data_IF_750350967163
#
_entry.id   IF_750350967163
#
_cell.length_a   1.000
_cell.length_b   1.000
_cell.length_c   1.000
_cell.angle_alpha   90.00
_cell.angle_beta   90.00
_cell.angle_gamma   90.00
#
_symmetry.space_group_name_H-M   'P 1'
#
loop_
_entity.id
_entity.type
_entity.pdbx_description
1 polymer ?
#
# COMPACT_ATOMS: atom_id res chain seq x y z
N UNK A 1 -14.55 -0.51 18.58
CA UNK A 1 -14.08 -1.59 19.92
C UNK A 1 -12.14 -1.68 19.95
N UNK A 2 -12.08 -1.38 20.61
CA UNK A 2 -10.18 -1.57 20.90
C UNK A 2 -9.96 -2.97 20.97
N UNK A 3 -9.13 -3.24 19.30
CA UNK A 3 -8.40 -4.71 19.15
C UNK A 3 -7.24 -4.55 20.59
N UNK A 4 -7.20 -5.20 21.30
CA UNK A 4 -6.17 -5.51 22.34
C UNK A 4 -5.09 -6.42 21.61
N UNK A 5 -3.97 -5.05 21.24
CA UNK A 5 -2.85 -6.09 21.27
C UNK A 5 -2.08 -6.63 22.41
N UNK A 6 -2.14 -7.61 22.18
CA UNK A 6 -1.53 -9.02 23.46
C UNK A 6 -0.15 -8.62 23.04
N UNK A 7 0.66 -7.89 23.48
CA UNK A 7 2.08 -7.58 23.70
C UNK A 7 2.51 -9.35 23.68
N UNK A 8 3.21 -9.96 22.68
CA UNK A 8 4.08 -10.65 22.87
C UNK A 8 5.74 -10.17 23.27
N UNK A 9 5.96 -10.76 24.78
CA UNK A 9 7.31 -9.88 25.48
C UNK A 9 8.56 -10.30 24.69
N UNK A 10 8.61 -9.19 24.13
CA UNK A 10 10.12 -9.38 23.88
C UNK A 10 10.55 -9.17 25.16
N UNK A 11 12.25 -9.93 24.86
CA UNK A 11 13.14 -9.95 26.12
C UNK A 11 13.36 -8.31 26.14
N UNK A 12 12.93 -7.39 27.00
CA UNK A 12 13.64 -6.49 27.25
C UNK A 12 15.13 -6.66 28.03
N UNK A 13 16.57 -6.46 26.95
CA UNK A 13 17.86 -5.71 27.93
C UNK A 13 17.63 -4.48 28.20
N UNK A 14 17.38 -4.24 29.70
CA UNK A 14 17.43 -3.07 30.46
C UNK A 14 18.62 -2.41 30.66
N UNK A 15 18.97 -1.72 30.00
CA UNK A 15 20.55 -1.24 30.69
C UNK A 15 20.26 0.54 31.05
N UNK A 16 21.11 0.77 31.69
CA UNK A 16 21.00 1.55 32.88
C UNK A 16 20.93 3.45 32.32
N UNK A 17 20.38 3.22 31.04
CA UNK A 17 20.47 4.47 30.79
C UNK A 17 18.38 4.44 30.05
N UNK A 18 17.73 4.67 30.61
CA UNK A 18 16.01 4.22 29.81
C UNK A 18 16.08 4.52 28.31
N UNK A 19 16.72 3.32 27.32
CA UNK A 19 16.94 3.31 26.09
C UNK A 19 16.10 1.72 26.21
N UNK A 20 14.93 1.97 25.40
CA UNK A 20 13.58 1.23 25.09
C UNK A 20 14.46 0.57 23.58
N UNK A 21 14.61 -0.75 23.51
CA UNK A 21 14.79 -1.63 22.56
C UNK A 21 13.87 -2.84 22.11
N UNK A 22 13.35 -2.65 20.84
CA UNK A 22 12.04 -3.28 20.44
C UNK A 22 12.62 -4.45 19.31
N UNK A 23 12.47 -5.48 19.17
CA UNK A 23 12.86 -6.58 17.54
C UNK A 23 11.45 -7.43 17.49
N UNK A 24 11.32 -6.92 16.37
CA UNK A 24 10.31 -8.04 15.69
C UNK A 24 10.39 -8.34 14.41
N UNK A 25 10.41 -9.38 14.16
CA UNK A 25 10.05 -9.90 12.44
C UNK A 25 9.10 -11.30 12.47
N UNK A 26 9.69 -11.27 11.12
CA UNK A 26 8.99 -12.66 10.98
C UNK A 26 9.50 -13.72 9.72
N UNK A 27 9.51 -14.91 9.23
CA UNK A 27 9.70 -15.74 8.46
C UNK A 27 8.62 -16.12 7.41
N UNK A 28 8.64 -15.80 6.47
CA UNK A 28 7.61 -15.70 5.12
C UNK A 28 8.37 -17.11 4.08
N UNK A 29 7.13 -17.80 3.48
CA UNK A 29 7.50 -18.67 2.26
C UNK A 29 6.14 -18.47 1.48
N UNK A 30 6.07 -18.23 0.01
CA UNK A 30 5.23 -18.27 -0.23
C UNK A 30 5.21 -18.43 -2.02
N UNK A 31 4.60 -19.32 -2.32
CA UNK A 31 4.87 -19.97 -2.97
C UNK A 31 2.99 -20.02 -4.05
N UNK A 32 3.40 -19.68 -5.77
CA UNK A 32 1.59 -19.48 -6.52
C UNK A 32 2.17 -20.10 -7.78
N UNK A 33 1.06 -20.58 -8.12
CA UNK A 33 1.19 -21.78 -8.98
C UNK A 33 0.04 -21.75 -9.86
N UNK A 34 -0.13 -21.27 -11.49
CA UNK A 34 -0.89 -21.03 -12.43
C UNK A 34 -1.64 -21.84 -12.46
N UNK A 35 -2.98 -21.75 -12.37
CA UNK A 35 -3.95 -23.08 -12.66
C UNK A 35 -4.77 -22.91 -14.65
N UNK A 36 -4.52 -22.25 -15.33
CA UNK A 36 -4.56 -21.89 -16.68
C UNK A 36 -2.98 -22.17 -17.43
N UNK A 37 -3.15 -21.92 -18.68
CA UNK A 37 -2.08 -22.63 -19.88
C UNK A 37 -1.70 -21.41 -20.07
N UNK A 38 -0.02 -20.95 -19.93
CA UNK A 38 0.89 -22.39 -19.46
C UNK A 38 0.84 -22.82 -17.92
N UNK A 39 0.57 -23.81 -17.24
CA UNK A 39 0.64 -23.94 -16.30
C UNK A 39 1.45 -24.14 -15.02
N UNK A 40 2.21 -23.37 -14.69
CA UNK A 40 3.45 -22.74 -13.87
C UNK A 40 3.28 -22.27 -12.78
N UNK A 41 5.21 -22.28 -12.09
CA UNK A 41 5.38 -21.46 -11.40
C UNK A 41 5.00 -19.77 -11.34
N UNK A 42 3.93 -18.55 -10.80
CA UNK A 42 3.73 -17.84 -10.58
C UNK A 42 4.51 -17.05 -9.64
N UNK A 43 4.71 -17.21 -8.48
CA UNK A 43 5.79 -16.98 -7.42
C UNK A 43 6.32 -18.05 -6.29
N UNK A 44 7.50 -17.95 -5.97
CA UNK A 44 8.31 -18.88 -5.08
C UNK A 44 9.20 -18.07 -4.76
N UNK A 45 8.84 -17.52 -3.45
CA UNK A 45 9.96 -16.69 -2.58
C UNK A 45 9.73 -17.40 -0.90
N UNK A 46 10.91 -16.99 -0.66
CA UNK A 46 11.00 -16.98 0.73
C UNK A 46 11.67 -15.79 1.81
N UNK A 47 11.49 -15.26 2.52
CA UNK A 47 11.48 -13.56 2.95
C UNK A 47 11.75 -14.07 4.40
N UNK A 48 12.79 -13.50 5.04
CA UNK A 48 12.90 -13.39 6.36
C UNK A 48 12.74 -11.87 6.51
N UNK A 49 12.12 -10.94 7.53
CA UNK A 49 11.74 -9.18 7.74
C UNK A 49 12.16 -9.61 9.56
N UNK A 50 13.04 -8.46 9.61
CA UNK A 50 13.80 -7.99 11.03
C UNK A 50 13.16 -5.86 10.59
N UNK A 51 12.76 -6.46 12.11
CA UNK A 51 12.44 -4.71 12.32
C UNK A 51 12.95 -3.86 13.96
N UNK A 52 13.72 -3.15 13.81
CA UNK A 52 14.65 -2.77 14.91
C UNK A 52 13.95 -1.21 15.48
N UNK A 53 13.23 -1.26 16.62
CA UNK A 53 13.23 0.16 17.08
C UNK A 53 13.93 0.68 18.46
N UNK A 54 14.51 1.42 18.80
CA UNK A 54 15.33 2.10 19.29
C UNK A 54 14.83 3.76 19.69
N UNK A 55 14.34 3.26 21.02
CA UNK A 55 13.30 4.67 21.53
C UNK A 55 14.57 5.02 22.94
N UNK A 56 14.15 6.71 22.64
CA UNK A 56 14.55 7.30 23.99
C UNK A 56 14.68 8.61 23.98
N UNK A 57 13.79 9.40 25.36
CA UNK A 57 13.19 10.18 25.40
C UNK A 57 12.42 11.29 24.26
N UNK A 58 11.57 10.43 23.83
CA UNK A 58 10.22 10.59 22.82
C UNK A 58 11.07 10.90 21.60
N UNK A 59 12.44 10.72 21.54
CA UNK A 59 13.29 9.85 20.36
C UNK A 59 13.20 9.21 19.91
N UNK A 60 14.09 8.69 18.86
CA UNK A 60 14.78 6.89 18.31
C UNK A 60 14.70 6.87 16.96
N UNK A 61 15.18 5.89 16.05
CA UNK A 61 15.51 4.93 15.25
C UNK A 61 14.55 4.02 14.99
N UNK A 62 13.69 3.78 13.80
CA UNK A 62 13.35 2.95 12.71
C UNK A 62 13.76 2.01 11.85
N UNK A 63 13.95 1.01 11.77
CA UNK A 63 14.97 0.08 10.89
C UNK A 63 14.04 -1.32 10.51
N UNK A 64 13.78 -1.66 8.97
CA UNK A 64 12.60 -2.21 8.61
C UNK A 64 13.47 -3.09 7.60
N UNK A 65 14.17 -4.24 7.64
CA UNK A 65 14.87 -4.82 5.93
C UNK A 65 14.16 -6.42 6.05
N UNK A 66 14.29 -7.14 5.00
CA UNK A 66 13.97 -7.43 4.05
C UNK A 66 15.43 -8.72 3.63
N UNK A 67 15.55 -9.52 3.97
CA UNK A 67 16.36 -10.53 3.45
C UNK A 67 15.44 -11.47 2.47
N UNK A 68 15.50 -12.00 1.28
CA UNK A 68 14.66 -12.30 0.14
C UNK A 68 15.68 -13.39 -0.78
N UNK A 69 14.86 -14.76 -0.62
CA UNK A 69 15.03 -15.27 -1.51
C UNK A 69 14.29 -15.59 -2.65
N UNK A 70 14.44 -15.42 -3.71
CA UNK A 70 13.28 -15.73 -5.02
C UNK A 70 13.91 -16.50 -6.10
N UNK A 71 12.91 -17.92 -6.14
CA UNK A 71 13.61 -18.66 -6.94
C UNK A 71 13.33 -18.49 -8.38
N UNK A 72 12.56 -18.04 -8.90
CA UNK A 72 12.13 -18.07 -9.54
C UNK A 72 12.66 -16.22 -10.19
N UNK A 73 12.68 -15.54 -10.14
CA UNK A 73 13.57 -14.02 -10.44
C UNK A 73 14.41 -14.10 -9.10
N UNK A 74 15.87 -14.53 -9.54
CA UNK A 74 17.07 -14.43 -9.21
C UNK A 74 17.65 -13.36 -8.67
N UNK A 75 17.25 -11.87 -9.66
CA UNK A 75 17.52 -10.22 -9.25
C UNK A 75 16.87 -9.81 -8.24
N UNK A 76 15.00 -10.38 -7.60
CA UNK A 76 14.55 -9.69 -6.53
C UNK A 76 14.75 -10.46 -5.32
N UNK A 77 16.43 -11.53 -5.46
CA UNK A 77 16.94 -12.20 -3.96
C UNK A 77 17.93 -11.14 -3.80
N UNK A 78 17.80 -11.58 -2.53
CA UNK A 78 19.08 -10.15 -1.51
C UNK A 78 18.73 -9.42 -0.28
N UNK A 79 19.52 -8.29 0.13
CA UNK A 79 18.87 -7.52 0.97
C UNK A 79 18.25 -6.21 0.52
N UNK A 80 16.72 -6.30 1.17
CA UNK A 80 16.23 -4.78 0.99
C UNK A 80 15.66 -4.13 2.07
N UNK A 81 16.50 -3.28 1.74
CA UNK A 81 16.04 -1.89 3.16
C UNK A 81 14.68 -1.69 2.85
N UNK A 82 13.99 -1.61 3.54
CA UNK A 82 12.48 -1.64 3.16
C UNK A 82 12.09 -0.10 3.95
N UNK A 83 12.26 -0.01 5.51
CA UNK A 83 12.34 1.64 6.11
C UNK A 83 13.68 2.02 6.85
N UNK A 84 14.12 2.89 6.75
CA UNK A 84 15.08 3.28 7.63
C UNK A 84 14.82 4.92 8.05
N UNK A 85 14.22 5.49 9.05
CA UNK A 85 14.44 6.43 9.58
C UNK A 85 14.48 7.16 11.03
N UNK A 86 15.16 7.83 11.24
CA UNK A 86 14.90 8.85 12.56
C UNK A 86 13.76 9.75 13.16
N UNK A 87 13.26 9.39 14.05
CA UNK A 87 11.71 10.13 14.21
C UNK A 87 12.21 10.92 15.65
N UNK A 88 11.31 12.13 16.10
CA UNK A 88 11.73 12.43 17.61
C UNK A 88 10.02 13.22 17.82
N UNK A 89 9.00 13.52 18.74
CA UNK A 89 7.98 14.08 18.88
C UNK A 89 8.07 14.27 20.25
N UNK A 90 7.23 14.86 20.64
CA UNK A 90 6.56 15.03 21.86
C UNK A 90 4.85 15.31 22.02
N UNK A 91 4.54 16.11 22.49
CA UNK A 91 2.64 16.46 22.73
C UNK A 91 1.96 16.99 21.64
N UNK A 92 3.01 17.27 20.65
CA UNK A 92 2.12 18.43 19.98
C UNK A 92 3.27 18.33 18.50
N UNK A 93 4.14 17.83 18.37
CA UNK A 93 5.17 17.33 16.86
C UNK A 93 5.81 15.98 17.39
N UNK A 94 5.57 16.14 15.67
CA UNK A 94 6.41 14.32 15.38
C UNK A 94 6.74 14.93 13.90
N UNK A 95 8.12 14.20 13.99
CA UNK A 95 8.91 14.42 12.69
C UNK A 95 9.74 13.19 13.01
N UNK A 96 9.81 12.83 10.70
CA UNK A 96 10.55 11.68 11.30
C UNK A 96 11.51 12.57 10.05
N UNK A 97 12.51 12.01 9.60
CA UNK A 97 13.46 11.72 8.43
C UNK A 97 14.29 10.83 7.92
N UNK A 98 14.05 10.10 7.02
CA UNK A 98 14.95 9.01 6.30
C UNK A 98 13.51 8.35 5.32
N UNK A 99 14.36 7.06 4.98
CA UNK A 99 13.03 6.16 3.94
C UNK A 99 11.92 5.96 5.22
N UNK A 100 10.70 5.69 4.79
CA UNK A 100 9.17 5.86 5.52
C UNK A 100 8.79 5.52 3.82
N UNK A 101 7.75 5.01 4.45
CA UNK A 101 5.95 4.97 3.94
C UNK A 101 5.22 6.11 4.53
N UNK A 102 4.80 6.72 3.41
CA UNK A 102 3.79 7.98 3.91
C UNK A 102 2.39 7.11 2.58
N UNK A 103 1.31 7.29 3.55
CA UNK A 103 0.38 6.88 2.94
C UNK A 103 -1.00 7.80 3.62
N UNK A 104 -1.48 8.69 2.67
CA UNK A 104 -2.97 9.20 2.56
C UNK A 104 -3.86 8.94 1.92
N UNK A 105 -5.00 9.40 2.94
CA UNK A 105 -6.38 8.88 2.41
C UNK A 105 -7.01 7.81 2.82
N UNK A 106 -8.16 7.42 2.64
CA UNK A 106 -8.86 6.65 3.23
C UNK A 106 -9.16 5.32 2.88
N UNK A 107 -8.86 5.27 1.65
CA UNK A 107 -9.55 4.67 0.35
C UNK A 107 -8.93 2.83 0.54
N UNK A 108 -9.50 2.00 0.23
CA UNK A 108 -8.88 0.29 0.51
C UNK A 108 -8.36 -0.12 -1.00
N UNK A 109 -7.27 -0.55 -0.74
CA UNK A 109 -7.20 -0.65 -2.23
C UNK A 109 -7.23 -0.07 -3.37
N UNK A 110 -7.79 1.36 -3.45
CA UNK A 110 -7.56 1.83 -4.72
C UNK A 110 -7.01 3.24 -3.94
N UNK A 111 -6.44 4.64 -4.61
CA UNK A 111 -5.54 5.25 -4.89
C UNK A 111 -6.31 6.62 -5.01
N UNK A 112 -7.06 7.97 -4.19
CA UNK A 112 -7.02 8.97 -4.80
C UNK A 112 -6.20 10.08 -4.52
N UNK A 113 -6.07 10.04 -2.91
CA UNK A 113 -5.26 11.37 -2.44
C UNK A 113 -3.87 10.25 -1.84
N UNK A 114 -3.73 9.26 -1.64
CA UNK A 114 -2.51 8.56 -1.51
C UNK A 114 -1.18 8.24 -2.33
N UNK A 115 -0.88 9.46 -2.82
CA UNK A 115 0.28 9.70 -3.80
C UNK A 115 1.72 9.67 -3.69
N UNK A 116 1.99 9.89 -2.24
CA UNK A 116 3.49 10.41 -2.47
C UNK A 116 4.41 8.78 -2.45
N UNK A 117 3.71 7.82 -1.38
CA UNK A 117 4.35 6.06 -1.52
C UNK A 117 4.42 5.73 -3.13
N UNK A 118 4.61 5.09 -3.72
CA UNK A 118 4.67 4.24 -4.95
C UNK A 118 4.21 3.29 -4.67
N UNK A 119 3.76 2.38 -5.78
CA UNK A 119 3.92 0.73 -5.22
C UNK A 119 4.42 0.05 -6.49
N UNK A 120 4.52 -1.13 -5.56
CA UNK A 120 5.68 -1.97 -6.46
C UNK A 120 4.50 -3.10 -7.20
N UNK A 121 4.48 -3.32 -8.35
CA UNK A 121 3.36 -4.04 -8.85
C UNK A 121 4.26 -4.95 -9.74
N UNK A 122 5.77 -5.57 -9.35
CA UNK A 122 6.09 -6.82 -10.02
C UNK A 122 5.79 -8.10 -9.69
N UNK A 123 4.42 -8.10 -8.88
CA UNK A 123 3.71 -9.55 -8.68
C UNK A 123 2.24 -8.94 -9.35
N UNK A 124 1.79 -7.74 -9.78
CA UNK A 124 0.86 -6.76 -10.03
C UNK A 124 -0.09 -7.16 -8.52
N UNK A 125 -1.06 -7.47 -8.40
CA UNK A 125 -2.00 -7.31 -7.51
C UNK A 125 -1.92 -9.18 -6.64
N UNK A 126 -0.93 -9.97 -7.10
CA UNK A 126 -0.65 -11.01 -6.14
C UNK A 126 -0.06 -11.17 -4.70
N UNK A 127 0.55 -9.75 -4.48
CA UNK A 127 1.40 -9.25 -3.08
C UNK A 127 0.29 -8.73 -2.55
N UNK A 128 0.87 -8.98 -1.12
CA UNK A 128 -0.26 -8.67 0.14
C UNK A 128 0.13 -7.09 0.51
N UNK A 129 -1.64 -6.64 -0.02
CA UNK A 129 -1.39 -4.59 -0.18
C UNK A 129 -0.30 -4.09 0.96
N UNK A 130 -0.48 -4.09 2.07
CA UNK A 130 0.68 -3.42 3.24
C UNK A 130 1.94 -3.48 2.55
N UNK A 131 2.29 -4.81 1.77
CA UNK A 131 3.85 -4.19 1.21
C UNK A 131 3.89 -3.77 0.10
N UNK A 132 3.16 -3.87 -1.20
CA UNK A 132 3.43 -3.08 -2.16
C UNK A 132 3.68 -1.17 -1.78
N UNK A 133 3.65 -1.52 -0.77
CA UNK A 133 3.61 -0.17 -0.96
C UNK A 133 5.60 0.36 -0.74
N UNK A 134 6.24 1.39 -1.97
CA UNK A 134 7.43 1.63 -2.12
C UNK A 134 7.98 2.48 -1.12
N UNK A 135 8.45 2.74 -0.26
CA UNK A 135 9.05 3.64 0.90
C UNK A 135 10.04 4.67 0.30
N UNK A 136 9.34 6.10 0.82
CA UNK A 136 10.41 6.95 -0.20
C UNK A 136 11.36 7.92 1.21
N UNK A 137 12.74 8.48 0.31
CA UNK A 137 13.52 9.42 1.17
C UNK A 137 12.59 10.87 1.64
N UNK A 138 12.39 10.99 2.74
CA UNK A 138 11.65 12.10 3.21
C UNK A 138 11.72 12.98 4.62
N UNK A 139 11.45 13.97 4.32
CA UNK A 139 11.28 14.71 5.62
C UNK A 139 9.94 14.72 6.08
N UNK A 140 9.34 14.39 6.88
CA UNK A 140 7.83 14.61 7.62
C UNK A 140 7.69 14.96 9.02
N UNK A 141 6.88 16.04 8.91
CA UNK A 141 6.42 16.82 10.13
C UNK A 141 5.41 17.38 10.40
N UNK A 142 4.62 16.90 11.72
CA UNK A 142 3.42 17.07 11.89
C UNK A 142 3.48 18.01 13.01
N UNK A 143 2.51 18.54 13.25
CA UNK A 143 2.04 19.76 14.47
C UNK A 143 0.51 19.16 14.32
N UNK A 144 0.53 18.52 16.11
CA UNK A 144 -0.41 18.13 16.50
C UNK A 144 -1.14 19.15 17.78
N UNK A 145 -2.52 19.35 17.14
CA UNK A 145 -3.61 19.78 18.16
C UNK A 145 -5.08 19.27 18.40
N UNK A 146 -5.35 19.24 19.49
CA UNK A 146 -6.33 18.33 20.39
C UNK A 146 -7.55 17.74 18.92
N UNK A 147 -8.03 19.10 18.43
CA UNK A 147 -9.19 18.77 17.38
C UNK A 147 -8.44 18.22 15.54
N UNK A 148 -7.05 18.70 15.39
CA UNK A 148 -6.75 18.81 14.31
C UNK A 148 -5.34 18.60 14.29
N UNK A 149 -4.87 18.40 13.03
CA UNK A 149 -3.15 17.95 12.92
C UNK A 149 -2.89 18.92 11.38
N UNK A 150 -1.89 19.23 10.90
CA UNK A 150 -0.91 19.95 10.14
C UNK A 150 0.16 18.42 9.74
N UNK A 151 0.25 18.40 8.41
CA UNK A 151 0.98 17.67 8.17
C UNK A 151 1.64 17.99 7.11
N UNK A 152 3.31 18.34 6.85
CA UNK A 152 3.99 18.78 6.23
C UNK A 152 5.06 17.71 5.49
N UNK A 153 5.36 17.31 4.00
CA UNK A 153 6.05 16.49 3.71
C UNK A 153 7.04 16.84 2.77
N UNK A 154 8.01 16.97 2.25
CA UNK A 154 8.98 16.73 1.26
C UNK A 154 10.00 15.69 1.38
N UNK A 155 10.13 15.52 0.03
CA UNK A 155 10.90 13.70 -1.03
C UNK A 155 11.76 14.53 -1.62
N UNK A 156 13.07 14.68 -1.52
CA UNK A 156 14.11 15.19 -2.24
C UNK A 156 14.23 14.42 -3.72
N UNK A 157 14.05 13.25 -3.70
CA UNK A 157 14.34 12.22 -4.68
C UNK A 157 12.60 11.48 -4.90
N UNK A 158 12.22 11.44 -5.63
CA UNK A 158 11.01 10.93 -6.05
C UNK A 158 11.29 9.67 -6.23
N UNK A 159 10.11 8.86 -6.04
CA UNK A 159 10.51 6.99 -6.28
C UNK A 159 8.99 6.92 -7.36
N UNK A 160 9.34 6.25 -8.21
CA UNK A 160 7.84 5.67 -8.90
C UNK A 160 7.37 3.99 -8.69
N UNK A 161 6.54 3.95 -9.80
CA UNK A 161 5.61 2.52 -9.55
C UNK A 161 6.70 1.45 -10.48
N UNK A 162 7.11 0.27 -9.56
CA UNK A 162 8.08 -0.58 -9.98
C UNK A 162 7.09 -1.52 -10.95
N UNK A 163 7.05 -1.63 -12.09
CA UNK A 163 6.73 -2.76 -12.81
C UNK A 163 7.47 -3.81 -13.22
N UNK A 164 6.58 -5.05 -13.51
CA UNK A 164 7.41 -6.22 -13.88
C UNK A 164 7.92 -6.04 -15.18
N UNK A 165 9.06 -5.28 -15.37
CA UNK A 165 10.03 -5.40 -16.60
C UNK A 165 10.97 -7.08 -16.71
N UNK A 166 11.28 -7.56 -15.73
CA UNK A 166 11.72 -8.48 -16.73
C UNK A 166 10.93 -9.46 -17.29
N UNK A 167 11.60 -10.00 -18.25
CA UNK A 167 10.64 -11.28 -19.59
C UNK A 167 10.69 -12.33 -18.94
N UNK A 168 11.44 -12.78 -17.80
CA UNK A 168 11.47 -14.07 -16.85
C UNK A 168 10.34 -13.94 -16.01
N UNK A 169 9.77 -12.51 -15.76
CA UNK A 169 8.76 -12.39 -14.65
C UNK A 169 7.52 -13.13 -14.92
N UNK A 170 6.72 -13.74 -14.87
CA UNK A 170 5.04 -14.45 -15.25
C UNK A 170 4.46 -13.20 -15.29
N UNK A 171 4.21 -12.22 -14.30
CA UNK A 171 3.68 -11.17 -14.90
C UNK A 171 4.54 -9.82 -15.58
N UNK A 172 5.29 -10.37 -16.55
CA UNK A 172 5.84 -9.15 -17.57
C UNK A 172 4.77 -8.63 -18.24
N UNK A 173 5.10 -7.64 -18.65
CA UNK A 173 4.65 -6.61 -19.27
C UNK A 173 4.98 -6.61 -20.75
N UNK A 174 6.06 -7.29 -21.02
CA UNK A 174 6.83 -7.68 -21.94
C UNK A 174 8.09 -6.17 -21.93
N UNK A 175 8.45 -5.92 -22.64
CA UNK A 175 9.63 -5.41 -23.14
C UNK A 175 9.38 -3.77 -22.89
N UNK A 176 9.56 -3.03 -22.17
CA UNK A 176 8.99 -1.04 -22.40
C UNK A 176 10.20 -0.47 -22.81
N UNK A 177 9.78 0.63 -23.36
CA UNK A 177 11.14 1.66 -23.77
C UNK A 177 12.32 1.99 -22.55
N UNK A 178 12.94 2.84 -23.13
CA UNK A 178 14.21 2.90 -21.75
C UNK A 178 13.18 3.82 -20.79
N UNK A 179 13.59 3.86 -19.38
CA UNK A 179 12.61 4.92 -18.82
C UNK A 179 13.58 5.85 -18.45
N UNK A 180 13.08 7.01 -18.32
CA UNK A 180 13.83 8.79 -18.35
C UNK A 180 13.02 9.17 -16.98
N UNK A 181 13.57 8.81 -15.83
CA UNK A 181 13.30 9.95 -14.64
C UNK A 181 14.24 10.90 -14.47
N UNK A 182 13.48 11.77 -13.82
CA UNK A 182 13.43 13.27 -13.55
C UNK A 182 14.87 12.96 -12.13
N UNK A 183 16.00 14.25 -12.73
CA UNK A 183 16.74 13.77 -12.03
C UNK A 183 16.79 14.11 -10.67
N UNK A 184 17.24 13.85 -9.66
CA UNK A 184 17.33 14.68 -8.14
C UNK A 184 17.99 15.51 -8.20
N UNK A 185 16.99 16.77 -8.23
CA UNK A 185 17.56 18.07 -7.88
C UNK A 185 16.19 18.61 -6.90
N UNK A 186 16.39 19.52 -5.80
CA UNK A 186 15.55 20.93 -5.31
C UNK A 186 14.33 21.14 -6.46
N UNK A 187 14.83 21.33 -7.48
CA UNK A 187 13.90 21.80 -8.37
C UNK A 187 12.74 20.97 -8.69
N UNK A 188 13.19 19.23 -9.14
CA UNK A 188 12.19 18.43 -8.99
C UNK A 188 11.75 17.05 -7.67
N UNK A 189 12.36 17.83 -6.59
CA UNK A 189 11.83 17.51 -5.34
C UNK A 189 10.40 17.27 -5.21
N UNK A 190 9.57 16.66 -4.21
CA UNK A 190 8.12 16.47 -4.44
C UNK A 190 7.84 17.32 -2.73
N UNK A 191 6.65 17.81 -2.54
CA UNK A 191 6.29 18.28 -1.09
C UNK A 191 5.05 18.59 -1.40
N UNK A 192 4.27 18.36 0.04
CA UNK A 192 2.78 18.75 0.49
C UNK A 192 2.60 18.97 1.48
N UNK A 193 1.19 19.53 1.60
CA UNK A 193 0.93 19.48 3.21
C UNK A 193 -0.89 18.98 3.01
N UNK A 194 -0.92 18.27 4.59
CA UNK A 194 -1.90 17.62 4.74
C UNK A 194 -2.34 18.61 6.23
N UNK A 195 -3.92 19.16 5.80
CA UNK A 195 -5.00 19.60 7.48
C UNK A 195 -5.71 18.19 7.63
N UNK A 196 -5.74 17.37 8.89
CA UNK A 196 -6.61 16.70 9.41
C UNK A 196 -7.88 17.39 10.41
N UNK A 197 -8.91 17.52 10.49
CA UNK A 197 -9.68 17.73 11.66
C UNK A 197 -10.39 16.61 11.94
N UNK A 198 -10.54 16.18 13.41
CA UNK A 198 -11.55 15.01 13.89
C UNK A 198 -12.56 15.96 14.49
N UNK A 199 -13.79 15.63 14.13
CA UNK A 199 -14.72 16.58 14.66
C UNK A 199 -15.60 15.18 15.39
N UNK A 200 -16.53 15.01 16.42
CA UNK A 200 -17.80 14.00 17.23
C UNK A 200 -18.58 13.87 15.74
N UNK A 201 -18.26 13.75 14.51
CA UNK A 201 -19.05 13.05 13.38
C UNK A 201 -18.20 12.02 12.51
N UNK A 202 -17.20 12.83 12.53
CA UNK A 202 -15.96 12.21 11.67
C UNK A 202 -14.90 12.83 11.36
N UNK A 203 -13.86 12.03 10.66
CA UNK A 203 -12.80 13.05 10.28
C UNK A 203 -12.63 13.51 8.79
N UNK A 204 -11.91 14.43 8.60
CA UNK A 204 -11.63 15.31 7.31
C UNK A 204 -10.50 15.77 7.68
N UNK A 205 -10.05 15.76 5.62
CA UNK A 205 -8.67 15.79 5.46
C UNK A 205 -8.62 16.86 4.21
N UNK A 206 -7.96 18.12 3.89
CA UNK A 206 -7.68 18.52 2.83
C UNK A 206 -5.64 18.17 2.86
N UNK A 207 -5.42 18.51 1.48
CA UNK A 207 -4.37 17.95 0.82
C UNK A 207 -4.29 19.34 -0.25
N UNK A 208 -2.64 19.21 -0.29
CA UNK A 208 -2.12 20.15 -1.71
C UNK A 208 -0.41 19.44 -1.49
N UNK A 209 -0.57 19.17 -2.59
CA UNK A 209 0.70 18.31 -3.05
C UNK A 209 1.22 18.81 -4.74
N UNK A 210 2.91 18.96 -4.86
CA UNK A 210 3.09 18.76 -5.79
C UNK A 210 3.90 17.52 -5.81
N UNK A 211 3.95 16.69 -6.94
CA UNK A 211 3.96 15.63 -6.93
C UNK A 211 4.30 15.30 -8.54
N UNK A 212 4.98 14.40 -8.90
CA UNK A 212 4.78 13.32 -10.28
C UNK A 212 4.36 12.35 -10.32
N UNK A 213 3.77 12.57 -11.63
CA UNK A 213 2.94 10.86 -12.16
C UNK A 213 3.77 9.76 -11.55
N UNK A 214 3.07 8.78 -10.57
CA UNK A 214 3.66 8.05 -10.15
C UNK A 214 3.96 6.94 -11.30
N UNK A 215 2.52 6.21 -12.17
CA UNK A 215 2.64 5.44 -13.05
C UNK A 215 3.48 6.11 -14.69
N UNK A 216 4.45 5.29 -15.23
CA UNK A 216 5.05 6.04 -16.57
C UNK A 216 4.48 6.16 -17.34
N UNK A 217 4.11 7.26 -18.41
CA UNK A 217 3.81 7.36 -19.58
C UNK A 217 4.49 6.80 -20.96
N UNK A 218 3.95 6.64 -22.15
CA UNK A 218 4.83 5.90 -23.06
C UNK A 218 4.91 7.68 -23.94
N UNK A 219 5.89 8.06 -24.41
CA UNK A 219 6.29 8.99 -25.08
C UNK A 219 7.21 8.03 -26.35
N UNK A 220 7.67 9.07 -27.88
CA UNK A 220 7.59 8.28 -28.82
C UNK A 220 8.80 7.72 -29.10
N UNK A 221 10.27 7.93 -27.64
CA UNK A 221 11.23 6.71 -28.16
C UNK A 221 11.26 6.39 -26.47
N UNK A 222 10.55 6.85 -25.37
CA UNK A 222 11.26 6.83 -24.05
C UNK A 222 9.71 6.41 -23.31
N UNK A 223 10.15 6.02 -22.36
CA UNK A 223 8.82 5.85 -21.14
C UNK A 223 9.44 7.32 -19.90
N UNK A 224 8.37 8.07 -19.79
CA UNK A 224 8.92 9.28 -18.78
C UNK A 224 7.45 9.72 -17.44
N UNK A 225 7.93 10.63 -17.14
CA UNK A 225 6.75 11.02 -16.12
C UNK A 225 6.74 12.60 -16.01
N UNK A 226 5.53 13.35 -15.83
CA UNK A 226 5.19 14.29 -15.77
C UNK A 226 5.09 15.02 -14.60
N UNK A 227 4.89 16.27 -14.29
CA UNK A 227 4.63 16.85 -13.11
C UNK A 227 3.23 17.27 -12.67
N UNK A 228 3.08 16.66 -11.35
CA UNK A 228 1.52 17.10 -10.79
C UNK A 228 1.25 18.03 -9.93
N UNK A 229 0.05 19.09 -9.97
CA UNK A 229 -0.26 19.51 -8.57
C UNK A 229 -1.48 18.94 -8.43
N UNK A 230 -1.59 18.50 -6.82
CA UNK A 230 -2.64 18.19 -6.43
C UNK A 230 -3.43 18.66 -5.50
N UNK A 231 -4.56 19.11 -5.59
CA UNK A 231 -5.98 19.46 -4.43
C UNK A 231 -6.70 18.55 -4.46
N UNK A 232 -7.04 18.07 -2.69
CA UNK A 232 -7.97 17.14 -2.98
C UNK A 232 -8.10 17.19 -1.24
N UNK A 233 -8.91 16.26 -0.79
CA UNK A 233 -9.26 15.94 0.47
C UNK A 233 -10.02 14.53 0.63
N UNK A 234 -10.02 14.37 1.72
CA UNK A 234 -10.98 13.12 2.67
C UNK A 234 -11.87 12.83 3.85
N UNK A 235 -12.89 11.96 3.50
CA UNK A 235 -13.83 12.24 5.06
C UNK A 235 -14.09 10.63 5.45
N UNK A 236 -14.24 10.51 6.30
CA UNK A 236 -14.57 8.86 6.90
C UNK A 236 -15.87 9.44 8.20
N UNK A 237 -16.80 9.19 7.99
CA UNK A 237 -18.00 9.11 9.26
C UNK A 237 -18.19 8.04 9.51
N UNK A 238 -18.37 7.56 10.56
CA UNK A 238 -18.81 6.42 11.63
C UNK A 238 -20.73 6.80 11.90
N UNK A 239 -21.19 5.62 11.29
CA UNK A 239 -23.00 6.08 11.73
C UNK A 239 -23.41 4.80 11.96
N UNK A 240 -24.11 4.62 13.21
CA UNK A 240 -24.25 3.01 13.37
C UNK A 240 -22.78 1.66 13.33
N UNK A 241 -23.31 0.62 12.69
CA UNK A 241 -22.44 -0.09 12.36
C UNK A 241 -21.71 -0.15 10.88
N UNK A 242 -22.18 1.56 10.37
CA UNK A 242 -21.21 1.66 9.10
C UNK A 242 -20.32 2.89 9.18
N UNK A 243 -19.39 2.84 8.54
CA UNK A 243 -18.47 3.89 7.95
C UNK A 243 -18.48 4.06 6.56
N UNK A 244 -18.98 5.41 6.37
CA UNK A 244 -18.94 6.48 4.97
C UNK A 244 -17.12 6.26 4.64
N UNK A 245 -16.73 6.78 3.80
CA UNK A 245 -15.56 6.83 3.27
C UNK A 245 -15.63 7.97 2.06
N UNK A 246 -14.86 9.04 1.85
CA UNK A 246 -14.97 9.44 0.52
C UNK A 246 -13.71 10.27 0.44
N UNK A 247 -12.93 10.36 -0.91
CA UNK A 247 -11.88 10.87 -1.09
C UNK A 247 -12.30 11.46 -2.53
N UNK A 248 -11.76 12.64 -2.85
CA UNK A 248 -11.95 13.75 -4.25
C UNK A 248 -10.02 14.07 -4.16
N UNK A 249 -9.63 14.33 -5.64
CA UNK A 249 -8.94 14.49 -5.74
C UNK A 249 -8.72 15.87 -7.56
N UNK A 250 -8.61 16.85 -7.40
CA UNK A 250 -8.01 17.51 -9.15
C UNK A 250 -6.65 17.30 -9.13
N UNK A 251 -6.01 15.91 -10.18
CA UNK A 251 -4.68 16.78 -10.45
C UNK A 251 -4.35 17.35 -11.92
N UNK A 252 -3.56 18.38 -11.76
CA UNK A 252 -3.39 19.64 -12.47
C UNK A 252 -1.89 18.93 -12.90
N UNK A 253 -1.86 18.92 -14.30
CA UNK A 253 -0.46 18.59 -14.75
C UNK A 253 -0.02 20.24 -15.42
N UNK A 254 1.27 20.16 -15.83
CA UNK A 254 2.40 21.65 -16.34
C UNK A 254 2.01 22.41 -17.60
N UNK A 255 0.90 21.85 -18.09
CA UNK A 255 -0.37 21.95 -19.11
C UNK A 255 -1.21 23.11 -18.48
N UNK A 256 -1.85 22.40 -17.45
CA UNK A 256 -3.47 23.17 -17.11
C UNK A 256 -4.31 22.32 -17.55
N UNK A 257 -3.38 20.96 -17.70
CA UNK A 257 -5.05 19.61 -17.84
C UNK A 257 -5.46 19.47 -16.64
N UNK A 258 -6.52 19.11 -16.47
CA UNK A 258 -7.35 18.78 -14.90
C UNK A 258 -8.00 17.28 -15.30
N UNK A 259 -7.50 16.54 -14.21
CA UNK A 259 -8.05 15.20 -14.02
C UNK A 259 -8.40 15.15 -12.47
N UNK A 260 -10.34 15.39 -12.68
CA UNK A 260 -10.16 14.87 -11.55
C UNK A 260 -10.61 13.03 -10.82
N UNK A 261 -9.74 13.12 -10.17
CA UNK A 261 -10.45 11.41 -9.13
C UNK A 261 -11.56 11.62 -7.80
N UNK A 262 -12.37 10.84 -7.78
CA UNK A 262 -13.60 10.81 -6.61
C UNK A 262 -14.18 9.22 -6.07
N UNK A 263 -13.79 8.72 -5.15
CA UNK A 263 -14.33 8.08 -4.86
C UNK A 263 -15.65 8.08 -3.45
N UNK A 264 -16.65 7.27 -3.15
CA UNK A 264 -17.25 6.84 -2.64
C UNK A 264 -17.01 5.46 -2.04
N UNK A 265 -17.18 5.25 -0.85
CA UNK A 265 -17.31 3.83 0.06
C UNK A 265 -18.03 3.62 1.20
N UNK A 266 -18.31 2.78 1.29
CA UNK A 266 -19.05 2.46 3.07
C UNK A 266 -18.51 0.50 3.29
N UNK A 267 -18.44 0.87 4.55
CA UNK A 267 -17.86 -0.27 5.28
C UNK A 267 -19.07 -0.45 6.45
N UNK A 268 -19.47 -1.67 6.02
CA UNK A 268 -20.32 -2.65 7.07
C UNK A 268 -20.18 -3.61 8.27
N UNK A 269 -20.07 -2.98 9.49
CA UNK A 269 -19.88 -4.36 10.24
C UNK A 269 -21.38 -4.92 11.27
N UNK A 270 -21.78 -5.78 10.37
CA UNK A 270 -23.65 -6.25 10.83
C UNK A 270 -22.97 -7.13 11.84
N UNK A 271 -21.79 -7.34 12.94
CA UNK A 271 -21.45 -8.23 14.24
C UNK A 271 -21.05 -9.85 13.95
N UNK A 272 -20.94 -10.36 15.05
CA UNK A 272 -20.57 -11.77 14.32
C UNK A 272 -19.53 -11.85 13.83
N UNK A 273 -18.44 -10.86 13.66
CA UNK A 273 -17.15 -10.96 13.04
C UNK A 273 -16.88 -10.87 11.45
N UNK A 274 -18.34 -10.42 10.78
CA UNK A 274 -18.42 -10.45 9.72
C UNK A 274 -17.73 -8.97 9.38
N UNK A 275 -16.90 -8.15 8.55
CA UNK A 275 -16.63 -7.02 7.93
C UNK A 275 -16.81 -7.25 6.16
N UNK A 276 -17.71 -5.68 5.94
CA UNK A 276 -17.97 -5.78 4.40
C UNK A 276 -17.26 -4.34 4.06
N UNK A 277 -16.98 -4.38 3.20
CA UNK A 277 -16.47 -3.03 2.36
C UNK A 277 -16.58 -2.74 1.02
N UNK A 278 -17.08 -1.65 0.32
CA UNK A 278 -17.42 -1.95 -1.06
C UNK A 278 -16.86 -0.34 -1.48
N UNK A 279 -16.42 0.11 -2.47
CA UNK A 279 -16.09 1.32 -3.13
C UNK A 279 -16.26 1.37 -4.43
N UNK A 280 -16.58 2.49 -4.60
CA UNK A 280 -16.40 3.23 -6.10
C UNK A 280 -15.82 4.01 -6.56
N UNK A 281 -14.92 4.08 -7.54
CA UNK A 281 -13.99 5.14 -7.41
C UNK A 281 -14.29 5.36 -8.84
N UNK A 282 -14.23 7.02 -9.75
CA UNK A 282 -14.32 7.40 -10.83
C UNK A 282 -13.35 8.30 -11.39
N UNK A 283 -12.57 8.20 -12.57
CA UNK A 283 -11.95 9.79 -12.89
C UNK A 283 -12.61 10.21 -13.95
N UNK A 284 -12.81 11.61 -14.17
CA UNK A 284 -12.79 12.36 -14.95
C UNK A 284 -12.45 13.24 -15.45
N UNK A 285 -12.57 13.73 -16.38
CA UNK A 285 -11.84 15.17 -17.09
C UNK A 285 -10.60 14.98 -18.48
N UNK A 286 -9.90 15.47 -18.00
CA UNK A 286 -8.49 14.84 -19.51
C UNK A 286 -7.95 13.81 -18.89
N UNK A 287 -7.59 13.18 -20.19
CA UNK A 287 -6.97 11.85 -20.00
C UNK A 287 -7.67 10.43 -19.79
N UNK A 288 -7.56 9.55 -19.43
CA UNK A 288 -8.30 8.18 -19.40
C UNK A 288 -9.11 8.48 -18.11
N UNK A 289 -10.43 7.73 -18.83
CA UNK A 289 -11.62 7.53 -17.94
C UNK A 289 -11.95 6.81 -17.43
N UNK A 290 -11.48 6.09 -16.25
CA UNK A 290 -12.01 4.67 -15.29
C UNK A 290 -13.13 4.92 -14.40
N UNK A 291 -13.76 3.69 -14.51
CA UNK A 291 -14.76 3.48 -13.53
C UNK A 291 -14.35 1.85 -12.68
N UNK A 292 -13.88 1.69 -11.51
CA UNK A 292 -13.17 0.76 -10.84
C UNK A 292 -14.30 1.02 -9.31
N UNK A 293 -14.67 -0.83 -9.52
CA UNK A 293 -15.67 -0.74 -7.86
C UNK A 293 -14.38 -2.15 -7.32
N UNK A 294 -14.60 -1.89 -5.92
CA UNK A 294 -13.93 -3.12 -5.32
C UNK A 294 -14.88 -3.12 -4.43
N UNK A 295 -14.64 -4.45 -3.61
CA UNK A 295 -15.62 -5.22 -2.72
C UNK A 295 -14.63 -5.84 -1.81
N UNK A 296 -14.66 -5.93 -0.81
CA UNK A 296 -14.22 -6.95 0.40
C UNK A 296 -15.07 -7.18 1.38
N UNK A 297 -14.85 -8.97 1.66
CA UNK A 297 -15.83 -9.37 2.54
C UNK A 297 -14.72 -10.15 3.27
N UNK A 298 -14.52 -10.00 4.79
CA UNK A 298 -14.11 -11.14 5.66
C UNK A 298 -15.13 -11.54 6.81
N UNK A 299 -14.72 -12.80 7.59
CA UNK A 299 -15.24 -13.52 8.45
C UNK A 299 -14.22 -14.36 9.13
N UNK A 300 -14.54 -13.52 10.59
CA UNK A 300 -13.69 -14.54 11.61
C UNK A 300 -14.29 -15.81 11.65
N UNK A 301 -13.42 -16.84 12.09
CA UNK A 301 -13.96 -18.01 12.84
C UNK A 301 -13.52 -18.78 13.72
N UNK A 302 -13.97 -19.94 13.93
CA UNK A 302 -13.33 -20.69 15.09
C UNK A 302 -12.49 -19.93 16.40
N UNK A 303 -13.29 -18.68 17.14
CA UNK A 303 -12.56 -18.06 17.77
C UNK A 303 -11.53 -17.42 17.43
N UNK A 304 -11.86 -16.53 16.26
CA UNK A 304 -10.93 -15.78 15.70
C UNK A 304 -9.44 -16.53 14.98
N UNK A 305 -9.67 -17.92 14.65
CA UNK A 305 -8.22 -18.86 14.64
C UNK A 305 -8.38 -19.08 13.50
N UNK A 306 -9.45 -18.95 12.42
CA UNK A 306 -9.54 -18.84 11.08
C UNK A 306 -10.30 -17.82 10.72
N UNK A 307 -9.61 -16.83 9.50
CA UNK A 307 -10.10 -15.94 8.84
C UNK A 307 -10.56 -16.27 7.51
N UNK A 308 -11.98 -16.02 7.15
CA UNK A 308 -12.08 -16.38 5.26
C UNK A 308 -12.15 -14.67 4.80
N UNK A 309 -11.72 -14.35 3.76
CA UNK A 309 -12.09 -13.30 3.02
C UNK A 309 -11.88 -13.58 1.53
N UNK A 310 -12.45 -12.64 1.10
CA UNK A 310 -12.48 -12.12 -0.66
C UNK A 310 -12.29 -10.49 -0.93
N UNK A 311 -11.28 -10.50 -1.70
CA UNK A 311 -11.28 -9.11 -2.18
C UNK A 311 -11.31 -8.72 -3.50
N UNK A 312 -11.98 -8.11 -4.27
CA UNK A 312 -12.53 -7.96 -5.62
C UNK A 312 -11.87 -6.32 -6.23
N UNK A 313 -11.90 -6.75 -7.41
CA UNK A 313 -11.33 -5.48 -7.79
C UNK A 313 -11.99 -5.31 -9.36
N UNK A 314 -12.97 -4.33 -9.79
CA UNK A 314 -13.39 -4.51 -11.11
C UNK A 314 -13.40 -3.41 -11.52
N UNK A 315 -12.95 -3.28 -12.75
CA UNK A 315 -12.55 -2.57 -13.76
C UNK A 315 -14.45 -2.41 -14.39
N UNK A 316 -15.02 -1.51 -13.91
CA UNK A 316 -16.54 -1.66 -14.26
C UNK A 316 -16.69 -1.01 -15.99
N UNK A 317 -16.07 -0.36 -16.50
CA UNK A 317 -16.60 -0.03 -18.15
C UNK A 317 -15.61 -1.05 -19.13
N UNK A 318 -14.70 -2.10 -18.82
CA UNK A 318 -14.15 -2.52 -19.54
C UNK A 318 -14.60 -4.01 -19.08
N UNK A 319 -15.78 -4.39 -17.93
CA UNK A 319 -15.71 -5.74 -17.56
C UNK A 319 -14.70 -6.68 -17.25
N UNK A 320 -13.51 -5.91 -16.72
CA UNK A 320 -12.75 -6.59 -16.49
C UNK A 320 -12.21 -6.90 -14.38
N UNK A 321 -11.82 -8.27 -14.17
CA UNK A 321 -11.87 -8.75 -12.67
C UNK A 321 -10.83 -9.55 -12.19
N UNK A 322 -10.27 -8.86 -11.12
CA UNK A 322 -9.17 -9.52 -10.31
C UNK A 322 -9.92 -9.85 -8.75
N UNK A 323 -10.26 -10.71 -8.26
CA UNK A 323 -10.54 -11.25 -7.28
C UNK A 323 -9.55 -12.00 -6.28
N UNK A 324 -9.39 -11.90 -5.08
CA UNK A 324 -8.32 -12.72 -4.18
C UNK A 324 -9.42 -13.46 -2.94
N UNK A 325 -9.73 -14.92 -2.83
CA UNK A 325 -10.16 -15.80 -1.76
C UNK A 325 -8.47 -15.97 -0.68
N UNK A 326 -8.97 -15.82 0.13
CA UNK A 326 -7.81 -16.31 1.26
C UNK A 326 -8.34 -17.12 1.96
N UNK A 327 -7.94 -17.66 3.08
CA UNK A 327 -8.37 -18.59 4.06
C UNK A 327 -6.97 -18.22 4.83
N UNK A 328 -7.21 -17.52 5.85
CA UNK A 328 -5.51 -17.85 7.12
C UNK A 328 -6.34 -18.28 8.11
N UNK A 329 -5.35 -19.19 8.34
CA UNK A 329 -5.34 -20.13 9.75
C UNK A 329 -3.77 -19.65 10.91
N UNK A 330 -4.80 -19.24 11.97
CA UNK A 330 -3.59 -19.43 12.88
C UNK A 330 -3.61 -20.52 13.92
N UNK A 331 -2.57 -21.66 13.21
CA UNK A 331 -2.18 -22.55 13.83
C UNK A 331 -1.53 -22.22 15.41
N UNK A 332 -1.06 -21.01 15.88
CA UNK A 332 -0.49 -20.44 16.73
C UNK A 332 -0.51 -19.00 16.84
N UNK A 333 -0.50 -18.17 17.90
CA UNK A 333 -0.45 -17.01 17.65
C UNK A 333 1.04 -16.68 16.68
N UNK A 334 2.01 -17.87 16.84
CA UNK A 334 3.17 -17.36 16.39
C UNK A 334 3.26 -17.72 13.96
N UNK A 335 2.32 -18.59 14.21
CA UNK A 335 2.42 -19.67 12.83
C UNK A 335 0.91 -19.52 12.07
N UNK A 336 0.87 -18.72 11.10
CA UNK A 336 -0.10 -18.69 10.43
C UNK A 336 0.28 -19.37 9.24
N UNK A 337 -0.78 -20.29 8.28
CA UNK A 337 -1.40 -20.74 7.11
C UNK A 337 -2.37 -20.56 6.32
N UNK A 338 -1.94 -19.79 4.91
CA UNK A 338 -2.69 -19.29 4.33
C UNK A 338 -2.73 -20.39 3.17
N UNK A 339 -3.56 -19.95 2.91
CA UNK A 339 -3.94 -20.61 1.62
C UNK A 339 -4.82 -19.41 0.41
N UNK A 340 -5.06 -19.52 -0.64
CA UNK A 340 -5.61 -18.61 -1.16
C UNK A 340 -5.90 -19.16 -3.32
N UNK A 341 -6.80 -18.45 -3.51
CA UNK A 341 -6.71 -18.19 -4.86
C UNK A 341 -7.35 -17.18 -5.70
N UNK A 342 -6.04 -16.29 -6.63
CA UNK A 342 -6.48 -15.35 -7.46
C UNK A 342 -6.66 -15.65 -8.57
N UNK A 343 -8.40 -15.10 -9.19
CA UNK A 343 -8.41 -14.94 -10.55
C UNK A 343 -8.74 -13.66 -10.78
N UNK A 344 -8.20 -14.06 -12.03
CA UNK A 344 -8.37 -12.33 -13.16
C UNK A 344 -9.14 -13.11 -14.07
N UNK A 345 -10.23 -12.00 -14.74
CA UNK A 345 -10.72 -12.37 -15.90
C UNK A 345 -10.87 -10.85 -15.93
N UNK A 346 -10.78 -10.69 -18.02
CA UNK A 346 -11.16 -9.62 -18.93
C UNK A 346 -10.95 -9.80 -20.51
N UNK A 347 -11.69 -9.54 -21.46
CA UNK A 347 -11.88 -9.39 -22.29
C UNK A 347 -11.10 -8.25 -22.82
N UNK A 348 -11.24 -7.13 -22.42
CA UNK A 348 -10.57 -5.71 -22.63
C UNK A 348 -10.05 -4.83 -21.21
N UNK A 349 -9.48 -3.76 -21.16
CA UNK A 349 -9.34 -3.29 -20.34
C UNK A 349 -7.81 -3.77 -19.54
N UNK A 350 -7.35 -2.82 -18.06
CA UNK A 350 -6.48 -2.88 -17.55
C UNK A 350 -6.18 -4.48 -16.97
N UNK A 351 -6.80 -5.49 -17.17
CA UNK A 351 -6.84 -6.40 -16.86
C UNK A 351 -6.74 -7.54 -17.74
N UNK A 352 -6.80 -7.32 -18.76
CA UNK A 352 -6.48 -8.31 -20.43
C UNK A 352 -5.19 -9.00 -20.22
N UNK A 353 -4.18 -8.13 -19.95
CA UNK A 353 -2.79 -8.51 -19.95
C UNK A 353 -2.33 -9.79 -19.12
N UNK A 354 -3.68 -10.19 -17.86
CA UNK A 354 -3.16 -10.34 -16.94
C UNK A 354 -4.24 -11.83 -16.62
N UNK A 355 -5.57 -11.75 -17.94
CA UNK A 355 -6.29 -12.28 -17.46
C UNK A 355 -6.05 -14.27 -17.60
N UNK A 356 -5.10 -14.63 -17.91
CA UNK A 356 -4.79 -15.92 -17.79
C UNK A 356 -3.44 -16.31 -16.37
N UNK A 357 -3.74 -15.13 -16.05
CA UNK A 357 -2.75 -15.37 -14.67
C UNK A 357 -3.52 -15.41 -12.93
N UNK A 358 -4.41 -16.40 -13.55
CA UNK A 358 -5.84 -17.31 -12.59
C UNK A 358 -4.69 -18.16 -11.54
N UNK A 359 -4.21 -18.07 -10.29
CA UNK A 359 -3.30 -18.94 -9.52
C UNK A 359 -3.95 -19.28 -8.21
N UNK A 360 -3.64 -20.68 -7.75
CA UNK A 360 -3.63 -20.89 -6.33
C UNK A 360 -2.31 -20.86 -5.55
N UNK A 361 -2.48 -20.24 -4.69
CA UNK A 361 -1.48 -19.74 -3.61
C UNK A 361 -1.12 -20.21 -2.00
N UNK A 362 -0.33 -20.71 -1.46
CA UNK A 362 0.19 -20.84 -0.35
C UNK A 362 0.92 -20.09 0.32
N UNK A 363 0.58 -19.64 1.56
CA UNK A 363 1.85 -18.90 2.23
C UNK A 363 2.03 -19.13 3.67
N UNK A 364 3.08 -19.31 4.19
CA UNK A 364 3.66 -19.94 5.66
C UNK A 364 3.79 -18.83 6.12
N UNK A 365 3.99 -18.49 7.11
CA UNK A 365 4.40 -16.88 8.36
C UNK A 365 4.34 -17.77 9.85
N UNK A 366 5.67 -17.20 10.04
CA UNK A 366 6.55 -17.60 11.52
C UNK A 366 6.39 -16.64 11.90
N UNK A 367 6.33 -15.50 13.03
CA UNK A 367 6.32 -14.47 13.82
C UNK A 367 6.96 -14.40 14.54
N UNK A 368 7.71 -13.41 15.20
CA UNK A 368 8.90 -13.48 16.66
C UNK A 368 8.96 -12.41 17.17
#
# INVERSE_FOLDING_TARGET
MCIRDRLCTAHSLSAQDNIDLSVKGFLDTYHAFRTEAPVDWMSSRTRARGEFRLEKDGGGMFVSANLVYNALLKDLSGFQLREAYAYWGNSNWDIRAGKQIISWGVADGLRVTDLISPMDYTEFLAQDYDDIRVPVGALRVRYLHDAWSLEAVAVPVAEFFKLPTNPDNPWSVGLLPPEVKPDPSLKNMEYGARFNCSLSGGDFSLIALRTWSKMPEFLVDHIGYHRLSVIGGDVSIPFGNFVFRGEIADNIDDHGEHQGNALAGLDWYPGNDWNLSAQFNQTFGTGEQTLLATLRISKALLNNSLTLSTFAYADVKDFGIFNRFSADWAATDQIHVLLGYDLFYAEEGMFLTYAHNSEVWLKLKYSF
#
